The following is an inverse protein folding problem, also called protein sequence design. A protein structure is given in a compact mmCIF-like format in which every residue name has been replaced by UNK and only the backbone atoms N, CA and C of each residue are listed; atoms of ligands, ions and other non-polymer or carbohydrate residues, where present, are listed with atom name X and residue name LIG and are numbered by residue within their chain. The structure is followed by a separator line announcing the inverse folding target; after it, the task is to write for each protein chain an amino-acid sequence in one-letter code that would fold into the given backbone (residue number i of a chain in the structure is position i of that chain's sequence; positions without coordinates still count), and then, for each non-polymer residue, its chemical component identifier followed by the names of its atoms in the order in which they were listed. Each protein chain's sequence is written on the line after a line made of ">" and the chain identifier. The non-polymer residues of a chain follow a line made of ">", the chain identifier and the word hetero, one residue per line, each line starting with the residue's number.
data_IF_557151065359
#
_entry.id   IF_557151065359
#
_cell.length_a   1.000
_cell.length_b   1.000
_cell.length_c   1.000
_cell.angle_alpha   90.00
_cell.angle_beta   90.00
_cell.angle_gamma   90.00
#
_symmetry.space_group_name_H-M   'P 1'
#
loop_
_entity.id
_entity.type
_entity.pdbx_description
1 polymer ?
#
# COMPACT_ATOMS: atom_id res chain seq x y z
N UNK A 1 -10.32 -27.54 -7.45
CA UNK A 1 -11.52 -27.06 -8.27
C UNK A 1 -12.97 -25.95 -7.28
N UNK A 2 -13.76 -25.55 -8.00
CA UNK A 2 -14.32 -24.10 -7.53
C UNK A 2 -15.74 -24.40 -6.83
N UNK A 3 -15.88 -24.05 -4.89
CA UNK A 3 -17.03 -23.70 -4.51
C UNK A 3 -18.24 -23.46 -5.37
N UNK A 4 -17.79 -22.39 -6.84
CA UNK A 4 -18.68 -21.39 -7.69
C UNK A 4 -19.49 -22.59 -7.96
N UNK A 5 -19.49 -23.81 -8.02
CA UNK A 5 -20.44 -25.04 -8.53
C UNK A 5 -21.60 -25.49 -8.04
N UNK A 6 -21.40 -25.18 -6.99
CA UNK A 6 -22.75 -25.43 -5.42
C UNK A 6 -23.66 -24.33 -5.49
N UNK A 7 -24.68 -24.91 -5.78
CA UNK A 7 -25.95 -24.48 -5.77
C UNK A 7 -27.10 -24.50 -4.29
N UNK A 8 -27.81 -23.19 -4.22
CA UNK A 8 -29.17 -23.36 -3.20
C UNK A 8 -29.60 -24.73 -3.19
N UNK A 9 -30.27 -25.06 -4.11
CA UNK A 9 -30.91 -26.34 -3.80
C UNK A 9 -29.97 -27.60 -3.44
N UNK A 10 -28.44 -27.98 -3.59
CA UNK A 10 -27.51 -28.79 -3.06
C UNK A 10 -27.20 -28.05 -1.34
N UNK A 11 -27.13 -27.13 -1.42
CA UNK A 11 -27.41 -26.96 0.25
C UNK A 11 -28.11 -27.34 0.90
N UNK A 12 -29.62 -26.97 0.52
CA UNK A 12 -30.69 -27.40 1.01
C UNK A 12 -30.83 -29.00 1.13
N UNK A 13 -29.86 -29.99 0.49
CA UNK A 13 -30.37 -31.14 -0.03
C UNK A 13 -29.23 -31.55 1.24
N UNK A 14 -28.42 -30.97 1.23
CA UNK A 14 -27.03 -31.34 1.85
C UNK A 14 -27.59 -30.93 4.12
N UNK A 15 -28.76 -30.34 4.19
CA UNK A 15 -29.19 -29.68 5.22
C UNK A 15 -30.25 -30.91 5.76
N UNK A 16 -31.14 -31.10 4.72
CA UNK A 16 -31.93 -32.31 5.08
C UNK A 16 -31.42 -33.56 5.20
N UNK A 17 -29.92 -33.68 4.65
CA UNK A 17 -29.55 -34.98 5.31
C UNK A 17 -28.80 -35.11 6.73
N UNK A 18 -28.63 -33.74 7.28
CA UNK A 18 -27.63 -33.62 8.07
C UNK A 18 -28.96 -33.73 9.46
N UNK A 19 -30.36 -33.54 9.04
CA UNK A 19 -31.43 -33.55 9.90
C UNK A 19 -31.57 -34.87 9.63
N UNK A 20 -31.62 -35.47 9.06
CA UNK A 20 -32.19 -36.79 8.70
C UNK A 20 -31.07 -37.80 9.41
N UNK A 21 -29.55 -37.43 9.78
CA UNK A 21 -28.49 -38.44 9.97
C UNK A 21 -28.50 -38.07 11.82
N UNK A 22 -28.59 -36.57 11.94
CA UNK A 22 -28.08 -36.22 13.40
C UNK A 22 -26.73 -35.94 13.15
N UNK A 23 -26.21 -34.50 13.71
CA UNK A 23 -24.85 -33.97 13.75
C UNK A 23 -23.60 -34.80 13.68
N UNK A 24 -23.49 -35.83 14.63
CA UNK A 24 -22.38 -36.49 15.22
C UNK A 24 -22.08 -37.64 13.97
N UNK A 25 -23.15 -38.22 13.51
CA UNK A 25 -23.44 -39.06 12.26
C UNK A 25 -22.76 -38.71 10.97
N UNK A 26 -23.71 -37.59 10.80
CA UNK A 26 -23.20 -36.83 9.48
C UNK A 26 -22.01 -36.57 9.17
N UNK A 27 -21.41 -36.10 10.17
CA UNK A 27 -19.69 -35.72 10.27
C UNK A 27 -18.86 -36.70 10.08
N UNK A 28 -19.33 -38.01 10.34
CA UNK A 28 -18.45 -39.36 10.71
C UNK A 28 -18.58 -39.83 9.59
N UNK A 29 -19.85 -40.20 9.10
CA UNK A 29 -20.12 -40.82 7.43
C UNK A 29 -19.78 -39.86 6.43
N UNK A 30 -19.09 -38.91 6.54
CA UNK A 30 -18.95 -37.45 5.36
C UNK A 30 -17.72 -37.24 5.50
N UNK A 31 -16.91 -37.81 7.05
CA UNK A 31 -15.39 -37.84 7.71
C UNK A 31 -14.89 -36.51 7.43
N UNK A 32 -16.26 -35.05 8.26
CA UNK A 32 -15.70 -34.09 8.60
C UNK A 32 -15.53 -33.81 10.02
N UNK A 33 -14.77 -32.83 10.63
CA UNK A 33 -14.96 -32.54 11.68
C UNK A 33 -15.91 -31.22 11.96
N UNK A 34 -16.24 -30.85 13.46
CA UNK A 34 -16.76 -29.74 13.86
C UNK A 34 -16.23 -28.60 13.35
N UNK A 35 -17.28 -27.82 13.00
CA UNK A 35 -16.87 -26.33 12.88
C UNK A 35 -16.61 -25.75 13.92
N UNK A 36 -15.72 -24.88 13.71
CA UNK A 36 -14.38 -24.31 15.10
C UNK A 36 -14.92 -22.59 15.07
N UNK A 37 -15.45 -21.78 13.89
CA UNK A 37 -16.05 -20.66 13.28
C UNK A 37 -17.38 -20.44 12.91
N UNK A 38 -17.10 -20.63 11.78
CA UNK A 38 -18.27 -20.67 10.98
C UNK A 38 -19.60 -21.59 10.72
N UNK A 39 -20.84 -21.23 11.14
CA UNK A 39 -21.78 -21.94 11.22
C UNK A 39 -22.92 -21.74 10.54
N UNK A 40 -23.65 -22.38 9.34
CA UNK A 40 -25.20 -22.01 8.57
C UNK A 40 -26.44 -21.79 9.48
N UNK A 41 -27.16 -21.03 9.34
CA UNK A 41 -27.97 -20.99 9.98
C UNK A 41 -29.19 -21.35 9.33
N UNK A 42 -30.26 -22.01 10.08
CA UNK A 42 -31.31 -22.33 9.35
C UNK A 42 -32.54 -21.87 10.50
N UNK A 43 -32.97 -21.11 10.86
CA UNK A 43 -34.37 -20.79 11.94
C UNK A 43 -33.01 -20.56 13.41
N UNK A 44 -33.24 -21.23 14.26
CA UNK A 44 -32.90 -21.92 15.43
C UNK A 44 -31.57 -22.49 15.54
N UNK A 45 -31.22 -23.54 14.33
CA UNK A 45 -30.39 -24.52 14.33
C UNK A 45 -29.08 -23.88 13.84
N UNK A 46 -27.72 -24.80 14.33
CA UNK A 46 -26.56 -24.15 13.65
C UNK A 46 -25.90 -25.56 13.09
N UNK A 47 -25.45 -25.35 12.01
CA UNK A 47 -25.05 -26.32 10.90
C UNK A 47 -23.51 -25.86 10.94
N UNK A 48 -22.95 -27.04 10.76
CA UNK A 48 -21.15 -26.94 10.37
C UNK A 48 -20.58 -26.92 9.17
N UNK A 49 -20.25 -25.14 8.86
CA UNK A 49 -20.04 -24.77 7.62
C UNK A 49 -19.66 -25.78 6.17
N UNK A 50 -18.63 -25.97 6.91
CA UNK A 50 -17.66 -27.11 6.00
C UNK A 50 -18.47 -28.48 5.55
N UNK A 51 -18.87 -28.36 6.49
CA UNK A 51 -19.65 -30.28 6.45
C UNK A 51 -20.93 -30.37 5.63
N UNK A 52 -21.80 -29.05 5.70
CA UNK A 52 -22.73 -29.06 4.58
C UNK A 52 -22.20 -28.63 3.13
N UNK A 53 -21.08 -27.66 3.32
CA UNK A 53 -20.88 -27.36 1.74
C UNK A 53 -20.25 -28.13 1.12
N UNK A 54 -19.20 -29.13 1.58
CA UNK A 54 -18.71 -30.11 1.57
C UNK A 54 -19.07 -31.65 0.82
N UNK A 55 -20.30 -31.81 1.41
CA UNK A 55 -21.49 -32.41 1.20
C UNK A 55 -22.48 -31.82 0.11
N UNK A 56 -22.76 -30.72 -0.06
CA UNK A 56 -23.90 -30.01 -0.85
C UNK A 56 -22.80 -30.25 -2.60
N UNK A 57 -21.37 -29.89 -2.14
CA UNK A 57 -20.66 -30.29 -3.59
C UNK A 57 -21.01 -31.82 -4.53
N UNK A 58 -20.84 -32.53 -3.53
CA UNK A 58 -21.54 -34.07 -4.30
C UNK A 58 -22.91 -34.56 -4.21
N UNK A 59 -23.92 -33.24 -4.39
CA UNK A 59 -24.72 -34.00 -4.39
C UNK A 59 -25.55 -33.57 -5.93
N UNK A 60 -24.26 -32.85 -6.69
CA UNK A 60 -24.87 -32.76 -8.35
C UNK A 60 -23.45 -33.62 -8.97
N UNK A 61 -23.44 -33.64 -9.98
CA UNK A 61 -22.55 -34.79 -10.69
C UNK A 61 -20.98 -34.41 -10.66
N UNK A 62 -20.53 -34.77 -9.48
CA UNK A 62 -19.23 -34.52 -8.99
C UNK A 62 -18.66 -35.11 -7.61
N UNK A 63 -17.20 -35.56 -7.45
CA UNK A 63 -17.00 -36.09 -6.46
C UNK A 63 -17.09 -35.00 -5.02
N UNK A 64 -17.43 -35.77 -3.82
CA UNK A 64 -17.56 -34.90 -3.03
C UNK A 64 -16.30 -34.49 -2.20
N UNK A 65 -16.35 -32.86 -1.76
CA UNK A 65 -15.02 -32.53 -1.49
C UNK A 65 -14.74 -32.79 -0.08
N UNK A 66 -13.52 -32.94 -0.10
CA UNK A 66 -12.87 -33.38 1.32
C UNK A 66 -12.64 -32.02 1.95
N UNK A 67 -12.50 -31.98 3.39
CA UNK A 67 -12.38 -30.57 4.19
C UNK A 67 -10.53 -30.62 3.68
N UNK A 68 -9.63 -30.83 3.17
CA UNK A 68 -8.88 -30.34 3.01
C UNK A 68 -8.94 -30.11 1.16
N UNK A 69 -9.67 -30.18 0.53
CA UNK A 69 -9.96 -29.72 -1.11
C UNK A 69 -10.73 -28.43 -1.15
N UNK A 70 -11.47 -27.87 0.05
CA UNK A 70 -11.43 -26.60 0.43
C UNK A 70 -10.67 -25.41 0.12
N UNK A 71 -9.40 -25.32 -0.55
CA UNK A 71 -8.79 -23.77 -0.36
C UNK A 71 -9.50 -22.72 -0.24
N UNK A 72 -9.06 -21.85 0.74
CA UNK A 72 -8.78 -20.98 1.07
C UNK A 72 -9.81 -21.03 2.56
N UNK A 73 -9.74 -22.13 3.17
CA UNK A 73 -10.73 -22.11 4.55
C UNK A 73 -12.40 -21.78 4.68
N UNK A 74 -12.28 -21.76 5.75
CA UNK A 74 -14.21 -21.59 6.59
C UNK A 74 -14.61 -20.34 5.96
N UNK A 75 -13.66 -19.10 6.09
CA UNK A 75 -14.23 -17.65 5.28
C UNK A 75 -14.53 -17.66 4.10
N UNK A 76 -14.09 -18.38 3.05
CA UNK A 76 -14.33 -19.29 1.50
C UNK A 76 -15.61 -19.95 1.23
N UNK A 77 -16.52 -20.90 2.59
CA UNK A 77 -17.10 -20.81 2.21
C UNK A 77 -18.15 -20.40 3.52
N UNK A 78 -18.16 -19.58 3.97
CA UNK A 78 -19.09 -18.25 4.59
C UNK A 78 -19.64 -17.60 3.41
N UNK A 79 -18.72 -16.91 2.78
CA UNK A 79 -18.72 -15.94 1.61
C UNK A 79 -20.00 -16.49 0.45
N UNK A 80 -19.52 -17.76 0.73
CA UNK A 80 -20.06 -18.45 -0.46
C UNK A 80 -21.73 -18.86 -0.54
N UNK A 81 -22.05 -19.28 1.06
CA UNK A 81 -22.86 -19.54 1.44
C UNK A 81 -23.64 -18.57 1.46
N UNK A 82 -23.55 -17.36 1.89
CA UNK A 82 -24.10 -15.68 2.04
C UNK A 82 -24.25 -15.42 0.12
N UNK A 83 -23.80 -15.61 -0.53
CA UNK A 83 -24.15 -15.59 -1.90
C UNK A 83 -25.30 -16.45 -1.72
N UNK A 84 -25.21 -17.25 -1.88
CA UNK A 84 -26.25 -18.44 -2.33
C UNK A 84 -27.56 -17.53 -1.04
N UNK A 85 -27.59 -16.72 -0.50
CA UNK A 85 -28.96 -16.49 0.12
C UNK A 85 -28.89 -17.05 1.38
N UNK A 86 -27.76 -17.62 2.35
CA UNK A 86 -28.09 -18.38 3.85
C UNK A 86 -27.22 -17.22 4.40
N UNK A 87 -27.95 -17.14 5.99
CA UNK A 87 -27.24 -16.45 6.94
C UNK A 87 -26.41 -17.61 7.67
N UNK A 88 -25.16 -16.82 7.78
CA UNK A 88 -23.68 -17.76 8.68
C UNK A 88 -23.23 -16.40 9.33
N UNK A 89 -23.62 -16.87 10.63
CA UNK A 89 -22.65 -16.40 12.03
C UNK A 89 -21.52 -16.96 12.21
N UNK A 90 -20.48 -16.39 12.44
CA UNK A 90 -19.35 -16.71 13.31
C UNK A 90 -19.49 -16.50 14.65
N UNK A 91 -18.91 -17.55 15.23
CA UNK A 91 -18.71 -17.66 16.56
C UNK A 91 -17.13 -17.75 17.02
N UNK A 92 -16.97 -16.27 17.81
CA UNK A 92 -15.63 -16.01 18.33
C UNK A 92 -15.84 -16.11 20.04
N UNK A 93 -14.56 -15.95 20.84
CA UNK A 93 -14.73 -16.10 21.73
C UNK A 93 -15.27 -14.97 22.84
N UNK A 94 -16.42 -15.26 23.26
CA UNK A 94 -17.16 -13.96 23.80
C UNK A 94 -16.41 -13.40 25.01
N UNK A 95 -15.69 -14.32 25.46
CA UNK A 95 -14.31 -13.56 26.83
C UNK A 95 -13.65 -12.82 26.19
N UNK A 96 -13.19 -12.88 24.90
CA UNK A 96 -12.27 -11.86 24.41
C UNK A 96 -12.42 -10.61 23.72
N UNK A 97 -13.87 -10.12 24.27
CA UNK A 97 -14.62 -8.71 23.85
C UNK A 97 -13.25 -7.58 23.64
N UNK A 98 -13.69 -7.11 22.51
CA UNK A 98 -12.89 -5.62 22.40
C UNK A 98 -12.69 -4.83 23.85
N UNK A 99 -11.76 -4.04 24.46
CA UNK A 99 -11.79 -3.23 25.33
C UNK A 99 -10.98 -2.13 25.72
N UNK A 100 -10.09 -2.04 24.02
CA UNK A 100 -8.83 -1.17 24.00
C UNK A 100 -9.89 -0.12 23.33
N UNK A 101 -8.88 1.30 24.29
CA UNK A 101 -9.90 2.58 23.63
C UNK A 101 -8.69 3.62 22.90
N UNK A 102 -9.00 4.14 22.06
CA UNK A 102 -7.95 5.15 20.99
C UNK A 102 -6.70 5.66 21.91
N UNK A 103 -5.79 5.53 21.85
CA UNK A 103 -4.55 6.05 22.03
C UNK A 103 -3.75 5.25 23.39
N UNK A 104 -4.38 3.81 24.07
CA UNK A 104 -4.05 3.03 24.68
C UNK A 104 -2.63 2.16 23.92
N UNK A 105 -1.63 2.56 24.79
CA UNK A 105 -0.16 1.84 24.47
C UNK A 105 0.10 0.05 25.29
N UNK A 106 0.07 -0.84 24.55
CA UNK A 106 0.62 -2.38 24.87
C UNK A 106 1.75 -2.73 24.11
N UNK A 107 2.18 -3.73 24.69
CA UNK A 107 3.02 -4.29 24.03
C UNK A 107 2.26 -5.09 23.10
N UNK A 108 2.80 -5.01 21.70
CA UNK A 108 2.07 -6.07 20.00
C UNK A 108 2.15 -7.53 20.60
N UNK A 109 2.91 -8.07 21.59
CA UNK A 109 2.65 -9.63 21.73
C UNK A 109 1.72 -9.95 22.92
N UNK A 110 1.31 -9.15 24.23
CA UNK A 110 0.42 -9.11 24.79
C UNK A 110 -0.93 -8.39 24.37
N UNK A 111 -0.96 -7.78 22.84
CA UNK A 111 -2.14 -7.75 22.37
C UNK A 111 -2.31 -8.97 21.41
N UNK A 112 -1.57 -10.16 21.01
CA UNK A 112 -1.96 -10.61 20.30
C UNK A 112 -2.30 -11.86 21.04
N UNK A 113 -1.78 -11.92 22.14
CA UNK A 113 -2.46 -12.88 23.52
C UNK A 113 -3.73 -13.13 24.28
N UNK A 114 -3.93 -12.02 23.70
CA UNK A 114 -5.93 -10.97 24.22
C UNK A 114 -6.49 -11.76 22.73
N UNK A 115 -6.14 -10.81 21.81
CA UNK A 115 -7.17 -10.48 20.76
C UNK A 115 -6.56 -11.40 19.63
N UNK A 116 -5.41 -12.37 19.66
CA UNK A 116 -5.21 -13.48 18.55
C UNK A 116 -4.52 -12.82 17.27
N UNK A 117 -4.80 -13.14 16.00
CA UNK A 117 -3.91 -12.92 15.00
C UNK A 117 -2.29 -13.13 14.63
N UNK A 118 -1.98 -13.47 13.56
CA UNK A 118 -0.66 -13.72 13.57
C UNK A 118 0.36 -12.64 13.58
N UNK A 119 1.59 -13.12 14.48
CA UNK A 119 2.51 -12.31 15.50
C UNK A 119 3.39 -11.50 14.16
N UNK A 120 3.41 -11.65 13.06
CA UNK A 120 4.36 -11.34 11.72
C UNK A 120 3.40 -10.99 10.57
N UNK A 121 3.88 -9.84 10.35
CA UNK A 121 3.52 -9.11 9.22
C UNK A 121 2.37 -7.76 10.00
N UNK A 122 2.29 -6.82 8.80
CA UNK A 122 1.45 -5.48 9.23
C UNK A 122 -0.01 -6.14 9.07
N UNK A 123 -0.35 -6.82 8.46
CA UNK A 123 -1.98 -7.20 8.54
C UNK A 123 -2.26 -8.69 9.38
N UNK A 124 -3.06 -8.41 10.33
CA UNK A 124 -3.12 -9.97 11.23
C UNK A 124 -4.54 -10.14 11.58
N UNK A 125 -5.18 -10.61 10.63
CA UNK A 125 -6.89 -11.22 10.54
C UNK A 125 -6.49 -12.19 11.69
N UNK A 126 -7.88 -11.96 13.14
CA UNK A 126 -7.47 -13.13 14.55
C UNK A 126 -8.36 -14.26 14.01
N UNK A 127 -8.43 -15.21 14.49
CA UNK A 127 -8.96 -16.09 14.97
C UNK A 127 -9.92 -16.47 15.62
N UNK A 128 -9.44 -15.48 17.06
CA UNK A 128 -10.07 -15.68 18.38
C UNK A 128 -10.97 -14.44 18.18
N UNK A 129 -11.18 -13.28 17.84
CA UNK A 129 -12.16 -12.29 17.94
C UNK A 129 -12.30 -11.32 16.87
N UNK A 130 -13.77 -10.87 16.11
CA UNK A 130 -13.88 -10.20 15.06
C UNK A 130 -13.06 -9.28 14.44
N UNK A 131 -11.44 -9.16 14.58
CA UNK A 131 -10.80 -7.97 14.05
C UNK A 131 -9.68 -8.61 13.25
N UNK A 132 -9.11 -7.54 12.56
CA UNK A 132 -8.24 -7.41 11.49
C UNK A 132 -7.58 -6.42 12.16
N UNK A 133 -6.21 -6.59 12.73
CA UNK A 133 -5.09 -5.69 13.45
C UNK A 133 -4.08 -5.38 12.40
N UNK A 134 -4.38 -4.25 12.00
CA UNK A 134 -3.56 -3.51 11.07
C UNK A 134 -2.04 -2.78 11.76
N UNK A 135 -1.12 -3.48 11.51
CA UNK A 135 0.07 -2.54 11.63
C UNK A 135 1.07 -1.41 10.98
N UNK A 136 0.92 -0.20 11.40
CA UNK A 136 1.47 0.41 10.68
C UNK A 136 3.27 0.77 11.53
N UNK A 137 4.48 0.33 10.69
CA UNK A 137 5.80 0.38 11.11
C UNK A 137 6.27 0.45 10.75
N UNK A 138 7.58 0.69 10.97
CA UNK A 138 8.48 1.95 10.66
C UNK A 138 9.49 1.03 9.72
N UNK A 139 9.15 -0.49 10.41
CA UNK A 139 10.10 -1.57 9.00
C UNK A 139 8.78 -1.11 7.19
N UNK A 140 7.65 -0.59 7.75
CA UNK A 140 7.34 -0.69 6.56
C UNK A 140 7.88 0.37 5.20
N UNK A 141 8.40 1.52 5.86
CA UNK A 141 8.93 2.09 4.97
C UNK A 141 10.48 1.77 4.32
N UNK A 142 10.66 0.83 4.78
CA UNK A 142 11.81 0.41 4.05
C UNK A 142 11.80 0.06 3.10
N UNK A 143 10.50 -0.51 2.79
CA UNK A 143 10.13 -0.92 1.19
C UNK A 143 8.91 0.04 0.62
N UNK A 144 9.49 1.39 0.65
CA UNK A 144 8.73 2.21 0.16
C UNK A 144 7.29 2.45 0.40
N UNK A 145 6.72 2.19 1.87
CA UNK A 145 5.47 2.07 2.15
C UNK A 145 5.28 3.70 2.68
N UNK A 146 6.59 4.45 3.06
CA UNK A 146 6.56 5.87 3.67
C UNK A 146 5.90 6.68 2.94
N UNK A 147 6.18 6.75 1.62
CA UNK A 147 5.74 8.29 0.99
C UNK A 147 3.59 7.45 0.39
N UNK A 148 3.73 6.42 1.18
CA UNK A 148 2.22 5.85 0.31
C UNK A 148 1.01 5.87 1.89
N UNK A 149 1.49 5.88 2.88
CA UNK A 149 1.00 5.22 4.68
C UNK A 149 0.96 6.85 5.40
N UNK A 150 0.11 6.91 5.69
CA UNK A 150 -0.65 7.48 6.90
C UNK A 150 -1.56 8.52 6.32
N UNK A 151 -2.04 9.39 6.93
CA UNK A 151 -3.52 10.38 7.23
C UNK A 151 -3.44 11.18 5.55
N UNK A 152 -4.50 11.05 4.63
CA UNK A 152 -4.21 11.71 3.58
C UNK A 152 -5.01 12.86 4.16
N UNK A 153 -5.99 12.88 5.08
CA UNK A 153 -7.10 14.29 5.01
C UNK A 153 -7.90 13.77 6.50
N UNK A 154 -8.30 15.20 7.11
CA UNK A 154 -9.06 14.59 8.72
C UNK A 154 -9.71 13.55 8.90
N UNK A 155 -10.05 12.30 7.23
CA UNK A 155 -10.99 11.59 7.79
C UNK A 155 -10.68 10.41 6.49
N UNK A 156 -9.21 10.42 6.08
CA UNK A 156 -8.66 9.66 5.45
C UNK A 156 -7.88 9.02 5.99
N UNK A 157 -7.15 7.62 6.56
CA UNK A 157 -5.98 7.07 6.60
C UNK A 157 -5.55 6.19 5.30
N UNK A 158 -4.42 6.44 4.63
CA UNK A 158 -4.04 5.26 3.71
C UNK A 158 -2.97 4.59 4.43
N UNK A 159 -3.23 2.87 4.18
CA UNK A 159 -2.62 2.27 4.63
C UNK A 159 -1.97 1.01 3.52
N UNK A 160 -0.87 0.69 3.62
CA UNK A 160 -0.58 -0.06 2.29
C UNK A 160 -0.56 -1.87 2.48
N UNK A 161 -0.90 -2.12 1.24
CA UNK A 161 -1.33 -3.76 1.69
C UNK A 161 0.43 -4.69 2.03
N UNK A 162 -0.01 -6.01 2.29
CA UNK A 162 1.03 -7.16 2.22
C UNK A 162 1.54 -7.74 0.79
N UNK A 163 2.65 -7.68 0.83
CA UNK A 163 3.74 -8.56 -0.17
C UNK A 163 4.53 -7.72 -0.22
N UNK A 164 6.13 -8.63 -0.07
CA UNK A 164 7.38 -7.09 -0.42
C UNK A 164 7.94 -7.63 -1.38
N UNK A 165 7.50 -8.73 -2.51
CA UNK A 165 8.05 -8.90 -3.91
C UNK A 165 6.90 -9.15 -4.84
N UNK A 166 6.71 -8.60 -6.20
CA UNK A 166 6.34 -8.13 -7.10
C UNK A 166 5.27 -7.54 -7.39
N UNK A 167 4.17 -7.50 -7.89
CA UNK A 167 2.69 -7.08 -7.63
C UNK A 167 1.48 -7.32 -6.49
N UNK A 168 1.23 -6.56 -6.12
CA UNK A 168 0.20 -6.73 -4.54
C UNK A 168 -0.84 -7.46 -5.46
N UNK A 169 -1.72 -8.23 -4.49
CA UNK A 169 -2.69 -9.21 -5.22
C UNK A 169 -3.63 -9.67 -4.03
N UNK A 170 -4.73 -9.28 -4.69
CA UNK A 170 -6.31 -9.87 -3.34
C UNK A 170 -6.09 -11.35 -3.23
N UNK A 171 -5.26 -12.29 -2.85
CA UNK A 171 -5.41 -13.88 -2.80
C UNK A 171 -6.37 -14.16 -1.58
N UNK A 172 -7.35 -14.94 -1.76
CA UNK A 172 -7.99 -15.67 -0.89
C UNK A 172 -6.80 -15.99 -0.01
N UNK A 173 -7.91 -15.62 1.57
CA UNK A 173 -7.24 -16.44 2.66
C UNK A 173 -5.63 -15.41 3.25
N UNK A 174 -5.07 -14.50 2.21
CA UNK A 174 -4.63 -13.68 2.73
C UNK A 174 -4.63 -12.18 3.41
N UNK A 175 -3.66 -11.23 3.84
CA UNK A 175 -4.64 -10.08 4.57
C UNK A 175 -4.87 -9.19 3.62
N UNK A 176 -4.34 -9.01 2.65
CA UNK A 176 -5.45 -7.93 1.54
C UNK A 176 -6.87 -8.32 1.62
N UNK A 177 -6.74 -9.70 1.27
CA UNK A 177 -8.47 -10.29 0.89
C UNK A 177 -9.26 -9.57 2.20
N UNK A 178 -8.67 -10.12 3.13
CA UNK A 178 -9.05 -9.92 4.12
C UNK A 178 -9.23 -8.72 4.69
N UNK A 179 -8.85 -7.80 4.86
CA UNK A 179 -9.34 -6.03 4.78
C UNK A 179 -10.16 -5.79 3.41
N UNK A 180 -10.43 -6.05 2.25
CA UNK A 180 -11.14 -6.08 1.08
C UNK A 180 -12.48 -6.63 1.74
N UNK A 181 -12.65 -7.56 2.36
CA UNK A 181 -13.98 -8.77 2.72
C UNK A 181 -14.06 -8.00 4.05
N UNK A 182 -13.91 -7.66 4.47
CA UNK A 182 -14.03 -7.02 6.23
C UNK A 182 -15.34 -6.69 6.48
N UNK A 183 -16.16 -6.29 5.80
CA UNK A 183 -17.35 -6.28 6.03
C UNK A 183 -18.60 -7.58 5.64
N UNK A 184 -18.29 -8.25 4.78
CA UNK A 184 -18.70 -9.26 4.49
C UNK A 184 -18.39 -10.18 5.48
N UNK A 185 -17.26 -10.23 6.05
CA UNK A 185 -17.27 -10.96 6.74
C UNK A 185 -17.38 -10.72 8.24
N UNK A 186 -17.97 -10.19 8.62
CA UNK A 186 -18.21 -9.21 10.21
C UNK A 186 -17.05 -8.76 11.04
N UNK A 187 -16.15 -8.50 10.11
CA UNK A 187 -14.71 -8.01 11.16
C UNK A 187 -14.45 -6.56 10.54
N UNK A 188 -13.96 -5.91 12.07
CA UNK A 188 -13.65 -4.75 12.65
C UNK A 188 -11.97 -4.35 12.00
N UNK A 189 -11.85 -3.13 11.59
CA UNK A 189 -10.27 -2.98 11.10
C UNK A 189 -9.86 -2.29 11.97
N UNK A 190 -8.82 -2.83 13.01
CA UNK A 190 -8.65 -1.82 14.08
C UNK A 190 -6.71 -1.47 14.00
N UNK A 191 -6.69 -0.49 13.72
CA UNK A 191 -5.18 0.26 13.56
C UNK A 191 -4.78 0.71 14.72
N UNK A 192 -3.16 0.36 14.45
CA UNK A 192 -2.27 0.37 15.47
C UNK A 192 -0.86 1.20 14.70
N UNK A 193 -0.76 1.45 15.49
CA UNK A 193 1.13 2.46 15.22
C UNK A 193 2.16 2.25 16.11
N UNK A 194 3.25 1.83 15.72
CA UNK A 194 4.17 1.91 16.51
C UNK A 194 4.79 3.29 17.42
N UNK A 195 4.26 2.99 18.95
CA UNK A 195 4.97 3.94 19.37
C UNK A 195 6.10 4.32 19.91
N UNK A 196 7.30 2.61 20.78
CA UNK A 196 8.36 2.91 21.11
C UNK A 196 8.72 1.43 20.70
N UNK A 197 9.91 1.43 21.22
CA UNK A 197 10.81 -0.08 22.10
C UNK A 197 10.93 0.12 23.13
N UNK A 198 10.99 -1.40 23.76
CA UNK A 198 11.46 -1.14 25.05
C UNK A 198 13.04 -1.50 25.23
N UNK A 199 13.35 -1.35 26.39
CA UNK A 199 14.67 -1.53 26.28
C UNK A 199 15.36 -3.17 26.17
N UNK A 200 14.22 -4.07 25.89
CA UNK A 200 14.95 -5.35 25.53
C UNK A 200 14.03 -5.45 23.96
N UNK A 201 14.03 -4.46 23.43
CA UNK A 201 13.67 -4.23 21.60
C UNK A 201 12.26 -4.60 21.23
N UNK A 202 11.09 -5.00 22.38
CA UNK A 202 10.00 -5.37 22.60
C UNK A 202 9.30 -3.91 22.00
N UNK A 203 7.83 -4.31 20.82
CA UNK A 203 7.44 -3.30 20.38
C UNK A 203 6.01 -2.82 21.15
N UNK A 204 6.21 -1.39 21.53
CA UNK A 204 5.08 -1.12 21.81
C UNK A 204 4.45 -0.27 20.99
N UNK A 205 2.76 -0.62 20.27
CA UNK A 205 2.05 -0.22 19.78
C UNK A 205 0.91 0.57 20.49
N UNK A 206 0.59 1.59 19.71
CA UNK A 206 -0.46 2.50 20.30
C UNK A 206 -2.00 2.55 19.45
N UNK A 207 -3.09 2.05 19.88
CA UNK A 207 -4.25 1.91 19.22
C UNK A 207 -4.40 3.15 18.93
N UNK A 208 -4.44 3.21 17.04
CA UNK A 208 -5.45 4.65 17.19
C UNK A 208 -6.69 4.61 16.98
N UNK A 209 -7.59 3.48 16.49
CA UNK A 209 -8.96 3.16 16.43
C UNK A 209 -9.79 1.92 15.81
N UNK A 210 -10.86 2.16 15.37
CA UNK A 210 -11.55 1.06 14.41
C UNK A 210 -11.97 2.22 13.07
N UNK A 211 -11.80 1.56 11.88
CA UNK A 211 -11.77 1.95 10.51
C UNK A 211 -12.53 1.18 9.76
N UNK A 212 -13.55 1.48 8.90
CA UNK A 212 -13.71 1.26 7.30
C UNK A 212 -12.87 1.50 6.41
N UNK A 213 -13.59 0.81 5.16
CA UNK A 213 -13.14 0.96 3.96
C UNK A 213 -13.91 2.38 3.39
N UNK A 214 -13.20 3.33 3.05
CA UNK A 214 -13.64 4.48 2.03
C UNK A 214 -14.80 3.72 0.86
N UNK A 215 -16.20 3.92 1.32
CA UNK A 215 -16.77 3.37 0.08
C UNK A 215 -16.98 3.91 -1.46
N UNK A 216 -16.52 5.31 -1.62
CA UNK A 216 -16.21 5.32 -2.79
C UNK A 216 -15.21 4.86 -3.63
N UNK A 217 -13.99 5.02 -2.89
CA UNK A 217 -12.68 4.77 -3.26
C UNK A 217 -12.14 3.23 -2.45
N UNK A 218 -12.01 2.28 -2.26
CA UNK A 218 -11.57 1.30 -1.35
C UNK A 218 -9.90 1.16 -0.79
N UNK A 219 -9.84 1.38 -2.60
CA UNK A 219 -8.18 1.08 -2.44
C UNK A 219 -7.62 2.31 -3.67
N UNK A 220 -6.41 2.36 -3.60
CA UNK A 220 -6.00 2.53 -5.05
C UNK A 220 -4.66 2.20 -5.29
N UNK A 221 -4.19 1.64 -6.45
CA UNK A 221 -2.86 1.00 -7.14
C UNK A 221 -1.72 2.07 -6.71
N UNK A 222 -0.69 1.67 -6.20
CA UNK A 222 0.59 3.01 -6.25
C UNK A 222 1.61 2.32 -6.84
N UNK A 223 2.51 2.88 -7.90
CA UNK A 223 4.28 2.01 -8.06
C UNK A 223 5.20 2.37 -6.53
N UNK A 224 5.56 1.07 -5.89
CA UNK A 224 6.67 1.27 -5.07
C UNK A 224 7.98 0.43 -5.18
N UNK A 225 8.87 1.03 -4.67
CA UNK A 225 10.13 -0.54 -5.16
C UNK A 225 9.66 -1.65 -5.01
N UNK A 226 10.18 -2.68 -5.12
CA UNK A 226 10.16 -4.06 -4.96
C UNK A 226 11.70 -4.30 -3.87
N UNK A 227 11.03 -5.04 -2.76
CA UNK A 227 12.20 -5.08 -1.50
C UNK A 227 13.43 -6.18 -2.20
N UNK A 228 13.23 -6.58 -2.95
CA UNK A 228 14.65 -7.11 -3.48
C UNK A 228 15.11 -6.98 -4.65
N UNK A 229 14.63 -6.48 -5.90
CA UNK A 229 14.91 -5.83 -7.13
C UNK A 229 14.63 -4.11 -7.37
N UNK A 230 16.02 -3.54 -8.10
CA UNK A 230 15.70 -2.32 -8.64
C UNK A 230 14.55 -2.31 -9.76
N UNK A 231 13.35 -2.32 -9.09
CA UNK A 231 12.48 -2.65 -9.85
C UNK A 231 10.80 -1.89 -9.34
N UNK A 232 9.95 -1.18 -10.08
CA UNK A 232 9.15 -0.61 -9.59
C UNK A 232 7.67 -2.09 -9.66
N UNK A 233 7.04 -2.18 -8.48
CA UNK A 233 6.45 -2.83 -8.38
C UNK A 233 4.82 -2.12 -8.10
N UNK A 234 3.40 -2.83 -8.69
CA UNK A 234 1.98 -2.12 -8.00
C UNK A 234 1.80 -2.49 -6.57
N UNK A 235 1.47 -1.44 -5.62
CA UNK A 235 1.15 -1.89 -4.49
C UNK A 235 -0.42 -1.60 -4.08
N UNK A 236 -1.12 -1.97 -3.34
CA UNK A 236 -2.42 -1.58 -3.40
C UNK A 236 -2.30 -0.91 -1.42
N UNK A 237 -3.18 -0.14 -1.95
CA UNK A 237 -3.19 1.24 -0.78
C UNK A 237 -4.51 1.12 -0.04
N UNK A 238 -4.94 1.12 0.97
CA UNK A 238 -6.54 0.94 1.01
C UNK A 238 -6.41 2.52 1.66
N UNK A 239 -7.92 2.81 1.24
CA UNK A 239 -8.36 4.16 1.93
C UNK A 239 -9.13 3.59 3.12
N UNK A 240 -8.80 3.88 4.34
CA UNK A 240 -9.39 3.69 5.33
C UNK A 240 -9.99 4.93 6.43
N UNK A 241 -11.30 4.90 6.81
CA UNK A 241 -12.09 5.94 7.78
C UNK A 241 -12.20 5.94 9.19
N UNK A 242 -12.41 6.22 9.82
CA UNK A 242 -12.47 6.10 11.53
C UNK A 242 -13.80 5.78 11.63
N UNK A 243 -14.51 4.74 12.36
CA UNK A 243 -15.84 4.67 12.72
C UNK A 243 -16.28 5.78 13.71
N UNK A 244 -15.53 6.12 14.65
CA UNK A 244 -15.58 7.14 15.92
C UNK A 244 -13.98 7.55 15.69
N UNK A 245 -14.54 9.10 16.13
CA UNK A 245 -13.67 10.31 15.46
C UNK A 245 -12.90 10.48 16.97
N UNK A 246 -11.85 9.83 17.06
CA UNK A 246 -10.76 10.63 18.04
C UNK A 246 -10.06 11.66 17.17
N UNK A 247 -10.10 12.94 17.82
CA UNK A 247 -9.21 13.87 17.16
C UNK A 247 -7.98 14.11 16.71
N UNK A 248 -7.39 13.53 15.52
CA UNK A 248 -6.17 13.25 15.12
C UNK A 248 -5.23 14.90 14.95
N UNK A 249 -4.60 15.33 15.14
CA UNK A 249 -3.58 16.31 14.79
C UNK A 249 -4.07 16.62 13.27
N UNK A 250 -4.69 17.57 12.83
CA UNK A 250 -4.72 17.92 11.57
C UNK A 250 -3.27 18.31 10.76
N UNK A 251 -2.95 17.35 9.75
CA UNK A 251 -1.68 17.49 8.61
C UNK A 251 -2.99 17.99 8.23
N UNK A 252 -2.30 18.98 7.35
CA UNK A 252 -3.00 19.94 6.05
C UNK A 252 -3.42 19.21 5.44
N UNK A 253 -4.60 19.98 4.87
CA UNK A 253 -5.74 19.06 4.31
C UNK A 253 -4.66 18.52 2.80
N UNK A 254 -4.59 17.49 2.37
CA UNK A 254 -4.41 17.27 0.99
C UNK A 254 -5.00 18.15 -0.19
N UNK A 255 -4.37 19.01 -1.26
CA UNK A 255 -4.64 19.60 -1.64
C UNK A 255 -5.73 19.26 -2.65
N UNK A 256 -6.87 19.65 -2.81
CA UNK A 256 -7.92 19.50 -3.76
C UNK A 256 -7.37 19.31 -4.82
N UNK A 257 -6.40 20.71 -5.34
CA UNK A 257 -5.70 21.22 -6.58
C UNK A 257 -4.51 20.70 -6.74
N UNK A 258 -4.04 20.52 -7.72
CA UNK A 258 -2.20 20.86 -7.46
C UNK A 258 -1.74 22.09 -7.20
N UNK A 259 -0.74 21.61 -6.25
CA UNK A 259 -0.34 23.00 -5.75
C UNK A 259 1.62 23.16 -5.98
N UNK A 260 2.06 24.08 -6.25
CA UNK A 260 3.65 24.12 -6.59
C UNK A 260 3.93 25.02 -5.66
N UNK A 261 5.08 24.57 -4.62
CA UNK A 261 6.17 25.30 -4.00
C UNK A 261 7.25 25.23 -4.18
N UNK A 262 7.51 26.47 -4.23
CA UNK A 262 8.89 27.21 -4.11
C UNK A 262 9.89 26.64 -3.37
N UNK A 263 10.79 25.46 -3.51
CA UNK A 263 11.83 25.29 -2.23
C UNK A 263 13.10 25.87 -2.44
N UNK A 264 14.47 25.93 -1.42
CA UNK A 264 15.86 26.08 -1.87
C UNK A 264 16.12 24.82 -2.38
N UNK A 265 17.69 24.55 -3.03
CA UNK A 265 18.01 23.26 -3.39
C UNK A 265 18.45 23.13 -2.62
N UNK A 266 18.63 23.29 -1.26
CA UNK A 266 19.59 22.53 -0.17
C UNK A 266 18.67 21.68 0.86
N UNK A 267 16.77 21.76 0.78
CA UNK A 267 16.05 21.05 1.02
C UNK A 267 15.93 19.90 0.39
N UNK A 268 16.87 19.85 -0.79
CA UNK A 268 16.89 18.25 -0.88
C UNK A 268 17.24 17.01 -0.10
N UNK A 269 18.36 16.92 0.93
CA UNK A 269 18.78 16.37 1.68
C UNK A 269 17.74 16.06 2.77
N UNK A 270 17.10 17.13 3.34
CA UNK A 270 16.28 17.23 4.43
C UNK A 270 14.86 16.78 4.23
N UNK A 271 14.60 16.43 2.88
CA UNK A 271 13.41 15.92 1.85
C UNK A 271 13.63 14.27 2.06
N UNK A 272 14.87 13.97 1.33
CA UNK A 272 14.99 12.23 1.09
C UNK A 272 15.02 11.76 2.70
N UNK A 273 15.19 12.16 3.97
CA UNK A 273 15.46 11.96 5.15
C UNK A 273 13.97 12.19 6.30
N UNK A 274 13.07 12.93 5.20
CA UNK A 274 11.54 13.18 6.02
C UNK A 274 10.73 12.29 5.03
N UNK A 275 11.10 12.22 3.87
CA UNK A 275 9.97 11.27 2.99
C UNK A 275 10.48 9.61 3.27
N UNK A 276 11.61 9.76 3.42
CA UNK A 276 12.35 8.36 3.63
C UNK A 276 13.46 7.85 4.74
N UNK A 277 13.32 8.44 5.78
CA UNK A 277 14.62 8.52 7.04
C UNK A 277 15.19 7.07 7.17
N UNK A 278 15.23 6.09 6.68
CA UNK A 278 15.66 4.85 6.43
C UNK A 278 16.44 3.88 5.60
N UNK A 279 16.34 5.09 4.33
CA UNK A 279 17.33 4.82 3.74
C UNK A 279 18.11 6.27 3.17
N UNK A 280 19.48 5.64 3.40
CA UNK A 280 20.23 6.59 2.56
C UNK A 280 20.52 7.08 1.66
N UNK A 281 20.89 8.36 1.15
CA UNK A 281 21.18 8.31 -0.40
C UNK A 281 21.88 7.23 -0.81
N UNK A 282 21.12 6.82 -1.81
CA UNK A 282 22.42 5.96 -3.25
C UNK A 282 23.35 6.53 -3.18
N UNK A 283 24.02 6.46 -3.77
CA UNK A 283 25.81 6.48 -4.66
C UNK A 283 25.00 7.63 -5.59
N UNK A 284 24.43 6.97 -6.41
CA UNK A 284 23.85 7.40 -7.63
C UNK A 284 23.21 9.19 -7.33
N UNK A 285 22.05 9.30 -6.62
CA UNK A 285 21.26 10.13 -5.48
C UNK A 285 22.65 11.66 -5.32
N UNK A 286 23.41 10.58 -4.73
CA UNK A 286 24.65 11.41 -4.03
C UNK A 286 25.22 12.17 -5.11
N UNK A 287 25.40 11.38 -6.34
CA UNK A 287 26.33 12.15 -7.19
C UNK A 287 25.48 13.06 -8.12
N UNK A 288 23.98 12.90 -7.57
CA UNK A 288 23.13 13.80 -8.64
C UNK A 288 23.16 15.04 -7.90
N UNK A 289 22.44 14.96 -6.53
CA UNK A 289 22.37 16.12 -5.38
C UNK A 289 23.68 16.92 -5.45
N UNK A 290 25.49 16.18 -5.76
CA UNK A 290 26.19 17.05 -6.02
C UNK A 290 26.57 18.12 -7.31
N UNK A 291 26.19 17.00 -8.25
CA UNK A 291 26.25 18.15 -9.71
C UNK A 291 24.85 19.09 -9.46
N UNK A 292 24.22 19.07 -9.27
CA UNK A 292 22.69 19.88 -8.48
C UNK A 292 23.59 21.34 -8.15
N UNK A 293 23.94 20.49 -7.02
CA UNK A 293 24.61 21.66 -6.11
C UNK A 293 25.84 22.50 -6.61
N UNK A 294 26.83 21.93 -7.37
CA UNK A 294 27.74 22.10 -7.84
C UNK A 294 27.08 23.52 -9.43
N UNK A 295 26.65 22.75 -10.50
CA UNK A 295 25.38 23.33 -11.31
C UNK A 295 24.61 24.62 -10.39
N UNK A 296 24.26 24.69 -9.87
CA UNK A 296 23.22 25.84 -8.69
C UNK A 296 24.50 27.01 -8.50
N UNK A 297 25.54 26.46 -7.96
CA UNK A 297 26.45 27.63 -7.53
C UNK A 297 27.41 28.12 -8.59
N UNK A 298 27.19 27.60 -10.04
CA UNK A 298 27.58 28.20 -11.35
C UNK A 298 26.07 28.86 -11.74
N UNK A 299 25.46 29.06 -11.72
CA UNK A 299 24.24 29.54 -11.75
C UNK A 299 23.42 30.89 -11.08
N UNK A 300 24.05 31.02 -9.51
CA UNK A 300 24.06 32.09 -8.68
C UNK A 300 25.10 32.95 -9.06
N UNK A 301 26.18 32.49 -8.97
CA UNK A 301 27.56 33.47 -9.58
C UNK A 301 27.50 34.46 -11.07
N UNK A 302 26.19 33.38 -12.04
CA UNK A 302 26.20 34.69 -12.80
C UNK A 302 24.40 35.33 -12.74
N UNK A 303 24.36 35.54 -11.16
CA UNK A 303 22.99 36.55 -10.83
C UNK A 303 21.53 35.75 -11.31
N UNK A 304 21.59 34.04 -11.38
CA UNK A 304 20.65 33.85 -11.72
C UNK A 304 19.74 33.45 -9.55
N UNK A 305 18.23 33.69 -10.16
CA UNK A 305 17.57 33.06 -8.97
C UNK A 305 17.42 31.31 -8.98
N UNK A 306 18.02 31.05 -8.36
CA UNK A 306 17.83 29.13 -8.30
C UNK A 306 17.27 28.53 -7.10
N UNK A 307 15.92 27.20 -7.48
CA UNK A 307 15.84 26.50 -6.74
C UNK A 307 15.22 25.35 -7.04
N UNK A 308 13.82 24.87 -6.23
CA UNK A 308 13.53 23.73 -6.64
C UNK A 308 11.75 23.87 -6.48
N UNK A 309 11.02 23.02 -7.25
CA UNK A 309 9.46 22.98 -6.73
C UNK A 309 9.33 21.45 -6.29
N UNK A 310 8.31 21.72 -5.37
CA UNK A 310 7.56 20.87 -4.37
C UNK A 310 5.95 20.74 -5.59
N UNK A 311 5.59 19.78 -5.78
CA UNK A 311 4.39 19.44 -6.81
C UNK A 311 3.41 18.52 -6.25
N UNK A 312 2.62 19.32 -5.24
CA UNK A 312 1.53 18.37 -4.41
C UNK A 312 0.38 17.98 -5.42
N UNK A 313 0.59 16.59 -5.65
CA UNK A 313 -0.73 16.20 -6.24
C UNK A 313 -2.14 15.92 -5.22
N UNK A 314 -3.37 16.35 -6.21
CA UNK A 314 -4.19 15.84 -5.25
C UNK A 314 -4.65 14.71 -5.05
N UNK A 315 -5.26 14.45 -3.65
CA UNK A 315 -6.09 12.78 -3.42
C UNK A 315 -4.53 12.36 -2.83
N UNK A 316 -3.44 13.07 -2.61
CA UNK A 316 -2.48 12.86 -1.84
C UNK A 316 -1.70 11.06 -2.52
N UNK A 317 -1.48 11.83 -3.17
CA UNK A 317 -0.26 10.90 -3.74
C UNK A 317 0.78 11.11 -3.48
N UNK A 318 2.25 10.80 -3.77
CA UNK A 318 3.29 11.41 -3.20
C UNK A 318 3.90 12.61 -3.57
N UNK A 319 4.53 13.47 -3.48
CA UNK A 319 4.65 14.82 -3.82
C UNK A 319 6.08 14.73 -4.70
N UNK A 320 5.68 15.43 -6.05
CA UNK A 320 6.95 15.38 -6.42
C UNK A 320 7.63 16.53 -6.32
N UNK A 321 9.01 16.15 -6.62
CA UNK A 321 10.13 16.97 -6.80
C UNK A 321 11.00 17.22 -8.10
N UNK A 322 11.24 18.70 -8.38
CA UNK A 322 11.75 19.11 -9.63
C UNK A 322 13.10 19.06 -9.30
N UNK A 323 14.55 18.76 -9.62
CA UNK A 323 15.91 18.60 -9.61
C UNK A 323 16.13 19.84 -9.11
N UNK A 324 16.27 20.70 -10.17
CA UNK A 324 16.47 22.40 -9.94
C UNK A 324 15.54 23.17 -10.98
N UNK A 325 15.13 23.79 -10.55
CA UNK A 325 14.55 25.04 -11.27
C UNK A 325 15.24 26.76 -11.58
N UNK A 326 15.72 27.02 -12.78
CA UNK A 326 16.00 28.60 -13.02
C UNK A 326 14.62 29.55 -12.90
N UNK A 327 14.31 30.44 -11.51
CA UNK A 327 13.42 31.39 -12.12
C UNK A 327 13.32 32.97 -12.78
N UNK A 328 15.37 32.86 -12.94
CA UNK A 328 15.27 33.91 -13.82
C UNK A 328 15.07 34.00 -15.72
N UNK A 329 14.96 32.75 -15.77
CA UNK A 329 14.99 31.86 -17.58
C UNK A 329 13.86 31.32 -17.10
N UNK A 330 12.83 31.29 -16.02
CA UNK A 330 11.68 30.17 -16.63
C UNK A 330 12.34 28.47 -16.46
N UNK A 331 13.43 28.31 -16.30
CA UNK A 331 14.42 26.95 -16.83
C UNK A 331 14.11 25.98 -15.80
N UNK A 332 13.51 24.47 -16.23
CA UNK A 332 13.31 23.48 -15.69
C UNK A 332 14.67 22.57 -15.81
N UNK A 333 15.43 22.29 -14.74
CA UNK A 333 16.38 21.27 -15.12
C UNK A 333 16.14 19.57 -14.60
N UNK A 334 16.17 18.62 -14.90
CA UNK A 334 16.74 17.36 -15.12
C UNK A 334 18.39 16.63 -14.30
N UNK A 335 18.78 16.45 -13.35
CA UNK A 335 19.88 15.98 -13.51
C UNK A 335 20.26 14.56 -13.48
N UNK A 336 20.99 14.07 -13.65
CA UNK A 336 21.61 12.22 -14.11
C UNK A 336 22.98 12.37 -13.24
N UNK A 337 23.06 11.20 -12.45
CA UNK A 337 24.26 10.60 -12.13
C UNK A 337 25.00 10.28 -13.01
N UNK A 338 24.82 9.86 -14.05
CA UNK A 338 25.19 9.27 -15.49
C UNK A 338 24.89 9.55 -16.75
N UNK A 339 25.57 9.42 -17.94
CA UNK A 339 25.14 10.40 -19.26
C UNK A 339 24.76 8.83 -19.94
N UNK A 340 24.20 7.97 -19.51
CA UNK A 340 23.99 6.98 -20.33
C UNK A 340 22.46 7.00 -21.10
N UNK A 341 21.98 6.05 -22.03
CA UNK A 341 20.85 6.42 -22.94
C UNK A 341 20.07 5.89 -21.95
N UNK A 342 19.85 5.59 -20.87
CA UNK A 342 19.14 4.93 -19.61
C UNK A 342 18.75 6.25 -18.95
N UNK A 343 19.52 6.94 -18.14
CA UNK A 343 19.18 7.97 -18.16
C UNK A 343 18.86 8.88 -18.34
N UNK A 344 19.57 9.52 -19.56
CA UNK A 344 18.67 10.38 -20.55
C UNK A 344 17.35 10.15 -20.94
N UNK A 345 16.68 8.96 -21.13
CA UNK A 345 15.38 8.83 -21.20
C UNK A 345 14.79 9.19 -19.90
N UNK A 346 15.27 8.14 -18.84
CA UNK A 346 14.57 8.75 -17.21
C UNK A 346 13.95 10.20 -17.53
N UNK A 347 15.50 11.16 -17.47
CA UNK A 347 15.33 12.61 -17.37
C UNK A 347 14.13 13.05 -18.19
N UNK A 348 13.71 12.77 -19.67
CA UNK A 348 13.42 13.19 -20.33
C UNK A 348 11.91 12.99 -19.96
N UNK A 349 11.68 11.48 -19.58
CA UNK A 349 10.26 11.72 -19.01
C UNK A 349 9.91 12.32 -17.80
N UNK A 350 10.85 12.53 -16.87
CA UNK A 350 10.71 13.30 -15.43
C UNK A 350 10.19 14.73 -16.21
N UNK A 351 11.10 15.42 -16.93
CA UNK A 351 10.90 16.56 -17.56
C UNK A 351 9.18 16.69 -18.25
N UNK A 352 8.95 15.93 -19.03
CA UNK A 352 7.68 15.71 -19.27
C UNK A 352 6.36 15.91 -18.53
N UNK A 353 6.57 15.01 -17.24
CA UNK A 353 5.70 14.93 -16.14
C UNK A 353 5.72 16.07 -15.61
N UNK A 354 6.66 16.58 -14.98
CA UNK A 354 6.72 17.88 -14.38
C UNK A 354 6.34 19.16 -14.93
N UNK A 355 5.78 19.35 -16.05
CA UNK A 355 5.80 20.38 -17.28
C UNK A 355 3.87 20.51 -17.12
N UNK A 356 3.42 19.18 -16.65
CA UNK A 356 2.14 19.29 -16.75
C UNK A 356 1.63 20.06 -15.85
N UNK A 357 2.56 20.79 -14.57
CA UNK A 357 2.06 21.34 -13.37
C UNK A 357 3.51 22.66 -13.62
N UNK A 358 4.38 22.50 -14.02
CA UNK A 358 5.42 23.69 -13.76
C UNK A 358 5.39 24.25 -15.42
N UNK A 359 4.90 25.69 -15.06
CA UNK A 359 5.38 26.78 -16.10
C UNK A 359 6.70 26.52 -16.44
N UNK A 360 7.28 25.90 -17.34
CA UNK A 360 9.20 26.46 -17.38
C UNK A 360 8.82 26.82 -18.85
N UNK A 361 9.70 27.89 -19.48
CA UNK A 361 10.15 28.22 -20.53
C UNK A 361 10.91 27.09 -21.39
N UNK A 362 11.92 26.87 -20.88
CA UNK A 362 12.74 25.79 -21.52
C UNK A 362 12.65 24.88 -20.16
N UNK A 363 13.47 23.69 -20.93
CA UNK A 363 13.71 22.73 -20.53
C UNK A 363 15.37 21.51 -20.56
N UNK A 364 15.51 21.49 -19.73
CA UNK A 364 17.56 20.87 -19.49
C UNK A 364 17.58 20.03 -18.97
N UNK A 365 18.72 19.02 -19.44
CA UNK A 365 19.12 17.92 -19.14
C UNK A 365 20.84 18.17 -18.24
N UNK A 366 20.71 17.94 -17.35
CA UNK A 366 22.40 18.45 -16.77
C UNK A 366 22.77 16.86 -16.12
N UNK A 367 23.91 16.74 -16.64
CA UNK A 367 24.96 15.66 -16.63
C UNK A 367 26.43 15.84 -16.41
N UNK A 368 26.90 14.64 -15.72
CA UNK A 368 28.17 15.32 -15.21
C UNK A 368 29.26 14.90 -16.70
N UNK A 369 29.16 14.43 -17.60
CA UNK A 369 29.74 14.59 -18.72
C UNK A 369 29.19 14.26 -20.06
N UNK A 370 29.76 15.24 -20.92
CA UNK A 370 29.24 15.38 -22.33
C UNK A 370 28.46 13.69 -22.84
N UNK A 371 27.15 13.61 -23.18
CA UNK A 371 26.70 12.43 -23.88
C UNK A 371 27.15 11.99 -24.78
N UNK A 372 27.28 11.03 -25.79
CA UNK A 372 27.07 10.34 -27.19
C UNK A 372 26.44 11.78 -28.00
N UNK A 373 26.50 11.90 -29.42
CA UNK A 373 25.96 12.83 -29.63
C UNK A 373 24.52 12.22 -30.21
N UNK A 374 24.28 10.85 -30.61
CA UNK A 374 22.90 10.60 -30.78
C UNK A 374 22.04 11.16 -29.52
N UNK A 375 22.82 11.05 -28.52
CA UNK A 375 21.29 11.74 -27.35
C UNK A 375 21.63 13.13 -27.74
N UNK A 376 22.36 13.80 -27.67
CA UNK A 376 22.52 14.99 -27.81
C UNK A 376 21.14 15.46 -29.08
N UNK A 377 21.30 14.62 -30.05
CA UNK A 377 20.47 14.70 -31.55
C UNK A 377 18.68 14.34 -30.49
N UNK A 378 18.62 13.20 -29.67
CA UNK A 378 17.72 13.09 -29.11
C UNK A 378 16.84 13.84 -28.46
N UNK A 379 17.79 14.51 -27.73
CA UNK A 379 16.94 16.36 -26.57
C UNK A 379 17.24 17.20 -27.18
N UNK A 380 17.98 17.62 -28.40
CA UNK A 380 17.25 18.31 -29.31
C UNK A 380 15.57 18.42 -29.97
N UNK A 381 15.47 16.84 -30.89
CA UNK A 381 14.43 16.79 -30.95
C UNK A 381 13.37 17.07 -30.63
N UNK A 382 13.34 17.07 -28.80
CA UNK A 382 12.58 17.28 -28.37
C UNK A 382 12.43 18.46 -27.81
N UNK A 383 13.02 19.25 -28.34
CA UNK A 383 13.82 20.58 -28.15
C UNK A 383 13.33 20.96 -26.14
N UNK A 384 14.70 20.18 -25.82
CA UNK A 384 15.21 19.82 -24.30
C UNK A 384 16.82 20.58 -24.46
N UNK A 385 17.13 21.22 -23.38
CA UNK A 385 18.57 21.38 -24.06
C UNK A 385 19.84 20.20 -23.00
N UNK A 386 20.91 20.85 -23.25
CA UNK A 386 21.99 19.31 -22.83
C UNK A 386 22.83 20.36 -22.34
N UNK A 387 22.98 20.08 -20.83
CA UNK A 387 24.05 20.59 -20.61
C UNK A 387 25.01 19.93 -19.55
N UNK A 388 26.46 19.89 -20.02
CA UNK A 388 27.17 18.86 -18.37
C UNK A 388 28.30 19.82 -18.26
N UNK A 389 28.85 19.13 -17.18
CA UNK A 389 30.29 19.48 -16.52
C UNK A 389 31.51 19.29 -17.06
N UNK A 390 32.33 20.17 -17.26
CA UNK A 390 33.60 19.89 -18.34
C UNK A 390 34.90 19.92 -17.53
N UNK A 391 34.87 20.60 -16.98
CA UNK A 391 35.37 20.93 -15.16
C UNK A 391 34.80 20.99 -14.14
N UNK A 392 35.38 20.35 -12.55
CA UNK A 392 34.01 20.59 -11.67
C UNK A 392 34.36 22.24 -11.35
N UNK A 393 33.07 21.97 -11.60
CA UNK A 393 32.09 23.42 -10.96
C UNK A 393 31.95 24.42 -12.42
N UNK A 394 32.48 23.79 -13.59
CA UNK A 394 32.42 24.75 -14.95
C UNK A 394 31.26 24.09 -16.00
N UNK A 395 30.76 24.57 -16.55
CA UNK A 395 29.24 23.84 -17.33
C UNK A 395 29.58 23.93 -18.85
N UNK A 396 29.34 23.71 -19.63
CA UNK A 396 28.53 23.30 -21.29
C UNK A 396 27.64 23.23 -21.75
N UNK A 397 27.00 24.50 -22.18
CA UNK A 397 25.50 24.08 -22.50
C UNK A 397 25.10 23.81 -24.36
N UNK A 398 24.54 23.06 -24.24
CA UNK A 398 24.16 22.71 -25.81
C UNK A 398 22.68 23.08 -25.90
N UNK A 399 22.38 24.27 -26.58
CA UNK A 399 20.97 24.70 -26.81
C UNK A 399 20.51 23.85 -27.72
N UNK A 400 18.95 23.45 -27.54
CA UNK A 400 18.18 23.14 -28.63
C UNK A 400 17.52 24.25 -29.24
N UNK A 401 17.49 23.69 -30.51
CA UNK A 401 16.77 24.67 -31.69
C UNK A 401 15.38 25.20 -31.26
N UNK A 402 15.22 26.30 -31.70
CA UNK A 402 13.72 27.25 -31.27
C UNK A 402 12.80 26.44 -31.82
#
# INVERSE_FOLDING_TARGET
>A
MALAEVTRPAVEAAIEEFDRLGRDAFLATHNFGKAKRYFLIIGDRRYDSKAIMGYAHGVFPGPQLAASDLVGGENTVARHLKRLGFAVEAQYDEAASWDLEPGAELLRQELHDQYGGPQQGGIAPSSRTPNILLFSTKSGQQFGYADQEGWLDSTTYLYTGEGQTGDQKFVAGRGNAAIRDHLVSGRSLRLFEEASRTKTSAIVVRYVGEFVLDEAQPYVKRDAPDGLIDEMRSVIVFRLRPIEVAPHPVLPEAPKTTEVIKLSVESHNTETFTTNPSKGLTEAERREAALVGRFSSWLVKQGHEVGRQQIRLPGGAASLYTDLFDFTTSELFEAKGASTRNHVRLAIGQLFDYERYVKAARRSVLLPVRPQLDLVSLLNDLKIDCVWETEKGDFHRAPAPE
#
